data_IF_779508822744
#
_entry.id   IF_779508822744
#
_cell.length_a   1.000
_cell.length_b   1.000
_cell.length_c   1.000
_cell.angle_alpha   90.00
_cell.angle_beta   90.00
_cell.angle_gamma   90.00
#
_symmetry.space_group_name_H-M   'P 1'
#
loop_
_entity.id
_entity.type
_entity.pdbx_description
1 polymer ?
#
# COMPACT_ATOMS: atom_id res chain seq x y z
N UNK A 1 -37.87 -23.58 57.84
CA UNK A 1 -36.56 -22.60 57.64
C UNK A 1 -35.46 -23.44 57.06
N UNK A 2 -35.96 -24.33 55.70
CA UNK A 2 -34.79 -25.04 55.01
C UNK A 2 -35.50 -25.65 53.19
N UNK A 3 -36.26 -24.12 52.61
CA UNK A 3 -37.01 -23.89 51.66
C UNK A 3 -35.91 -22.70 50.68
N UNK A 4 -35.50 -21.53 51.34
CA UNK A 4 -34.75 -20.69 50.78
C UNK A 4 -32.94 -21.02 50.07
N UNK A 5 -32.48 -21.87 50.54
CA UNK A 5 -31.24 -22.32 50.47
C UNK A 5 -31.01 -23.25 48.63
N UNK A 6 -32.35 -24.03 48.43
CA UNK A 6 -32.34 -24.81 47.16
C UNK A 6 -32.54 -24.35 46.14
N UNK A 7 -33.66 -23.09 45.99
CA UNK A 7 -33.92 -22.25 44.79
C UNK A 7 -32.83 -21.31 44.86
N UNK A 8 -31.54 -20.73 45.75
CA UNK A 8 -30.81 -19.93 45.11
C UNK A 8 -29.34 -20.61 45.03
N UNK A 9 -29.42 -21.66 45.29
CA UNK A 9 -28.13 -22.99 44.28
C UNK A 9 -28.67 -23.64 43.03
N UNK A 10 -30.19 -23.54 43.00
CA UNK A 10 -30.77 -23.88 41.78
C UNK A 10 -30.73 -22.96 40.71
N UNK A 11 -30.70 -21.61 41.45
CA UNK A 11 -30.77 -20.43 40.07
C UNK A 11 -29.51 -20.37 39.86
N UNK A 12 -28.52 -20.35 40.29
CA UNK A 12 -27.02 -20.87 39.74
C UNK A 12 -26.59 -21.88 39.15
N UNK A 13 -27.36 -22.80 39.07
CA UNK A 13 -27.00 -23.56 37.56
C UNK A 13 -26.70 -23.59 36.09
N UNK A 14 -25.31 -22.67 36.03
CA UNK A 14 -24.56 -21.95 34.94
C UNK A 14 -25.66 -21.36 33.75
N UNK A 15 -26.38 -20.65 33.84
CA UNK A 15 -26.14 -19.56 32.54
C UNK A 15 -24.87 -19.88 31.41
N UNK A 16 -25.01 -20.21 30.51
CA UNK A 16 -23.93 -20.18 29.98
C UNK A 16 -23.51 -19.15 29.15
N UNK A 17 -22.84 -18.60 29.64
CA UNK A 17 -21.94 -17.64 29.58
C UNK A 17 -20.19 -18.35 28.95
N UNK A 18 -19.80 -17.57 27.77
CA UNK A 18 -18.65 -17.66 27.14
C UNK A 18 -17.73 -16.75 27.40
N UNK A 19 -16.68 -17.00 28.10
CA UNK A 19 -15.40 -16.12 28.11
C UNK A 19 -15.01 -15.95 26.93
N UNK A 20 -15.35 -14.36 26.52
CA UNK A 20 -14.49 -13.75 25.57
C UNK A 20 -12.63 -14.07 25.25
N UNK A 21 -12.53 -13.90 23.92
CA UNK A 21 -10.84 -13.99 24.08
C UNK A 21 -10.42 -13.21 24.68
N UNK A 22 -8.68 -13.59 24.66
CA UNK A 22 -7.27 -13.07 25.68
C UNK A 22 -7.55 -11.82 25.20
N UNK A 23 -7.95 -10.25 26.18
CA UNK A 23 -7.46 -8.68 25.43
C UNK A 23 -8.83 -8.53 24.58
N UNK A 24 -9.99 -9.16 24.78
CA UNK A 24 -11.29 -8.14 24.05
C UNK A 24 -11.56 -7.06 24.81
N UNK A 25 -12.20 -5.68 24.22
CA UNK A 25 -12.11 -6.44 22.25
C UNK A 25 -10.56 -5.89 21.49
N UNK A 26 -10.51 -7.24 20.51
CA UNK A 26 -9.40 -6.60 19.66
C UNK A 26 -9.24 -6.23 18.79
N UNK A 27 -10.11 -5.32 18.31
CA UNK A 27 -9.99 -3.93 17.29
C UNK A 27 -10.64 -2.84 18.55
N UNK A 28 -9.40 -1.75 18.87
CA UNK A 28 -9.69 -0.38 19.84
C UNK A 28 -10.20 -1.16 21.02
N UNK A 29 -9.22 -1.88 21.44
CA UNK A 29 -9.20 -2.00 23.05
C UNK A 29 -9.25 -1.08 24.02
N UNK A 30 -8.03 0.02 23.51
CA UNK A 30 -7.59 1.60 24.01
C UNK A 30 -9.23 2.28 24.49
N UNK A 31 -9.80 2.11 23.66
CA UNK A 31 -11.15 3.20 23.09
C UNK A 31 -12.72 2.78 23.59
N UNK A 32 -12.79 1.38 23.23
CA UNK A 32 -13.86 0.96 23.59
C UNK A 32 -14.23 0.88 25.23
N UNK A 33 -15.37 1.16 25.72
CA UNK A 33 -15.21 1.37 26.99
C UNK A 33 -16.30 0.24 27.19
N UNK A 34 -15.45 -1.14 27.85
CA UNK A 34 -16.60 -2.14 28.36
C UNK A 34 -16.32 -2.15 29.88
N UNK A 35 -17.48 -2.77 30.52
CA UNK A 35 -18.07 -2.73 32.09
C UNK A 35 -18.08 -4.44 31.97
N UNK A 36 -19.14 -4.90 31.17
CA UNK A 36 -19.12 -6.54 32.02
C UNK A 36 -19.39 -7.43 30.99
N UNK A 37 -18.31 -7.80 30.47
CA UNK A 37 -17.84 -8.70 29.36
C UNK A 37 -18.92 -9.76 29.15
N UNK A 38 -19.40 -10.34 30.28
CA UNK A 38 -20.65 -11.80 29.85
C UNK A 38 -22.46 -11.40 29.82
N UNK A 39 -22.05 -9.46 29.72
CA UNK A 39 -23.75 -9.04 29.18
C UNK A 39 -23.85 -8.91 28.07
N UNK A 40 -25.16 -9.13 27.40
CA UNK A 40 -25.80 -9.45 26.10
C UNK A 40 -25.56 -8.01 25.47
N UNK A 41 -25.69 -6.95 25.99
CA UNK A 41 -26.49 -5.59 25.62
C UNK A 41 -24.87 -4.45 25.11
N UNK A 42 -24.82 -4.70 23.86
CA UNK A 42 -23.46 -3.66 23.32
C UNK A 42 -24.20 -2.32 23.18
N UNK A 43 -23.57 -1.19 22.99
CA UNK A 43 -23.91 0.10 22.91
C UNK A 43 -23.14 0.53 22.00
N UNK A 44 -23.57 1.08 20.22
CA UNK A 44 -23.44 1.90 19.47
C UNK A 44 -23.91 3.31 19.53
N UNK A 45 -22.80 4.21 19.76
CA UNK A 45 -23.17 5.70 19.95
C UNK A 45 -23.54 6.21 18.99
N UNK A 46 -22.74 6.09 18.05
CA UNK A 46 -22.60 6.78 16.21
C UNK A 46 -21.94 8.01 16.83
N UNK A 47 -22.41 9.23 16.58
CA UNK A 47 -21.50 10.68 17.02
C UNK A 47 -21.40 11.50 18.27
N UNK A 48 -22.32 10.57 19.05
CA UNK A 48 -22.15 11.28 20.26
C UNK A 48 -21.20 10.34 20.96
N UNK A 49 -20.30 11.07 22.10
CA UNK A 49 -19.21 10.53 22.39
C UNK A 49 -19.20 9.66 23.81
N UNK A 50 -18.63 8.37 23.68
CA UNK A 50 -18.62 7.19 24.64
C UNK A 50 -18.81 7.75 26.21
N UNK A 51 -18.28 8.40 26.05
CA UNK A 51 -17.43 8.79 27.52
C UNK A 51 -18.98 9.51 28.11
N UNK A 52 -19.60 10.55 27.20
CA UNK A 52 -21.16 11.04 27.78
C UNK A 52 -22.08 9.85 28.02
N UNK A 53 -22.27 8.84 27.33
CA UNK A 53 -22.92 8.03 27.08
C UNK A 53 -22.43 6.87 28.48
N UNK A 54 -21.51 6.71 28.81
CA UNK A 54 -20.98 5.88 29.82
C UNK A 54 -21.16 6.76 31.30
N UNK A 55 -21.29 7.83 31.26
CA UNK A 55 -21.66 8.48 32.41
C UNK A 55 -23.43 8.35 32.66
N UNK A 56 -24.22 8.31 31.18
CA UNK A 56 -25.94 8.54 31.54
C UNK A 56 -25.63 6.97 31.67
N UNK A 57 -24.84 5.84 31.62
CA UNK A 57 -25.39 4.86 32.10
C UNK A 57 -24.42 4.06 33.24
N UNK A 58 -24.04 5.00 33.97
CA UNK A 58 -23.23 4.40 35.19
C UNK A 58 -23.85 3.32 36.24
N UNK A 59 -25.14 3.38 36.10
CA UNK A 59 -25.37 2.29 37.17
C UNK A 59 -26.44 1.13 36.81
N UNK A 60 -26.17 1.39 35.18
CA UNK A 60 -26.71 0.18 34.49
C UNK A 60 -25.81 -0.81 33.77
N UNK A 61 -25.95 -2.53 33.74
CA UNK A 61 -24.81 -3.33 32.97
C UNK A 61 -24.75 -3.27 31.69
N UNK A 62 -24.05 -3.18 31.44
CA UNK A 62 -23.80 -3.53 29.86
C UNK A 62 -22.25 -4.00 29.24
N UNK A 63 -22.40 -4.76 27.84
CA UNK A 63 -21.45 -5.27 27.63
C UNK A 63 -19.94 -4.05 27.43
N UNK A 64 -20.51 -3.50 26.40
CA UNK A 64 -18.85 -2.49 25.71
C UNK A 64 -20.11 -1.00 24.95
N UNK A 65 -19.21 0.05 25.27
CA UNK A 65 -20.10 0.97 24.46
C UNK A 65 -18.69 1.59 23.19
N UNK A 66 -19.09 2.16 21.95
CA UNK A 66 -18.21 2.18 20.64
C UNK A 66 -19.18 3.13 20.17
N UNK A 67 -18.58 4.34 19.83
CA UNK A 67 -18.69 5.37 18.83
C UNK A 67 -18.62 4.12 17.22
N UNK A 68 -19.34 4.56 16.17
CA UNK A 68 -19.65 4.05 14.83
C UNK A 68 -19.50 5.60 13.32
N UNK A 69 -18.45 5.93 13.86
CA UNK A 69 -18.47 7.25 12.94
C UNK A 69 -18.37 6.93 11.31
N UNK A 70 -18.26 5.88 10.93
CA UNK A 70 -18.28 5.57 9.65
C UNK A 70 -19.12 4.09 9.42
N UNK A 71 -19.43 3.48 7.90
CA UNK A 71 -19.65 2.61 7.70
C UNK A 71 -18.84 1.31 7.45
N UNK A 72 -17.62 1.80 7.72
CA UNK A 72 -16.18 0.29 7.68
C UNK A 72 -15.99 0.44 8.93
N UNK A 73 -16.64 1.42 10.14
CA UNK A 73 -16.23 0.79 11.25
C UNK A 73 -17.32 -0.46 11.85
N UNK A 74 -18.44 -0.89 10.55
CA UNK A 74 -19.62 -1.84 11.04
C UNK A 74 -18.40 -3.31 10.66
N UNK A 75 -16.98 -3.18 9.91
CA UNK A 75 -16.08 -4.27 9.71
C UNK A 75 -15.74 -4.49 11.63
N UNK A 76 -15.45 -3.89 12.20
CA UNK A 76 -14.97 -4.10 13.74
C UNK A 76 -15.56 -4.49 14.41
N UNK A 77 -17.13 -4.26 13.95
CA UNK A 77 -18.25 -4.30 15.10
C UNK A 77 -18.45 -5.62 15.28
N UNK A 78 -18.48 -6.15 13.65
CA UNK A 78 -18.47 -7.61 13.54
C UNK A 78 -17.66 -8.88 13.79
N UNK A 79 -16.52 -8.37 13.50
CA UNK A 79 -15.05 -9.24 14.63
C UNK A 79 -15.32 -8.73 15.97
N UNK A 80 -15.47 -7.62 16.54
CA UNK A 80 -15.76 -7.74 17.81
C UNK A 80 -16.52 -8.61 18.55
N UNK A 81 -17.81 -8.50 18.09
CA UNK A 81 -19.04 -9.60 18.75
C UNK A 81 -18.88 -10.70 18.07
N UNK A 82 -18.33 -11.26 17.58
CA UNK A 82 -17.93 -13.16 16.77
C UNK A 82 -17.04 -13.25 17.86
N UNK A 83 -15.77 -12.23 18.24
CA UNK A 83 -14.81 -12.82 19.42
C UNK A 83 -15.70 -12.33 20.30
N UNK A 84 -16.48 -11.88 20.92
CA UNK A 84 -17.44 -12.16 21.82
C UNK A 84 -19.31 -12.52 21.96
N UNK A 85 -18.92 -13.95 22.10
CA UNK A 85 -20.67 -14.55 21.66
C UNK A 85 -21.20 -14.16 22.89
N UNK A 86 -21.61 -13.67 23.46
CA UNK A 86 -22.17 -13.17 24.55
C UNK A 86 -23.43 -11.73 24.12
N UNK A 87 -22.65 -10.78 23.43
CA UNK A 87 -23.39 -9.81 22.75
C UNK A 87 -24.39 -10.79 22.10
N UNK A 88 -25.70 -10.09 22.26
CA UNK A 88 -27.13 -10.50 21.52
C UNK A 88 -27.72 -9.21 21.17
N UNK A 89 -27.48 -7.81 21.83
CA UNK A 89 -28.63 -7.10 21.58
C UNK A 89 -27.30 -5.69 21.38
N UNK A 90 -27.54 -5.05 20.55
CA UNK A 90 -27.06 -3.93 20.42
C UNK A 90 -27.62 -2.95 20.21
N UNK A 91 -27.81 -2.03 21.16
CA UNK A 91 -28.53 -0.53 21.19
C UNK A 91 -27.80 0.52 20.50
N UNK A 92 -28.70 1.18 19.47
CA UNK A 92 -28.27 1.79 18.75
C UNK A 92 -28.79 3.16 18.82
N UNK A 93 -27.67 4.18 19.49
CA UNK A 93 -27.94 5.44 19.83
C UNK A 93 -27.39 6.63 19.46
N UNK A 94 -27.91 7.78 19.79
CA UNK A 94 -26.62 8.88 19.66
C UNK A 94 -26.94 9.67 18.54
N UNK A 95 -26.54 10.60 18.27
CA UNK A 95 -25.81 11.72 16.75
C UNK A 95 -25.65 10.97 15.56
N UNK A 96 -26.84 11.11 14.54
CA UNK A 96 -26.02 10.15 12.92
C UNK A 96 -25.28 11.54 12.21
N UNK A 97 -24.70 11.59 12.23
CA UNK A 97 -23.73 12.28 10.88
C UNK A 97 -23.57 11.43 9.66
N UNK A 98 -23.00 10.60 9.58
CA UNK A 98 -22.37 9.75 8.09
C UNK A 98 -22.99 8.96 7.78
N UNK A 99 -24.44 8.36 7.88
CA UNK A 99 -25.54 7.29 7.79
C UNK A 99 -25.16 6.06 7.76
N UNK A 100 -23.90 5.60 9.30
CA UNK A 100 -23.12 4.67 9.82
C UNK A 100 -24.26 3.82 10.57
N UNK A 101 -25.12 3.93 11.35
CA UNK A 101 -26.20 3.54 11.90
C UNK A 101 -27.41 3.61 11.05
N UNK A 102 -27.63 3.96 10.28
CA UNK A 102 -28.03 3.76 8.38
C UNK A 102 -27.90 2.42 7.79
N UNK A 103 -26.25 2.38 7.59
CA UNK A 103 -26.17 1.80 7.31
C UNK A 103 -26.11 0.01 7.41
N UNK A 104 -25.65 0.26 9.18
CA UNK A 104 -25.93 -1.36 9.97
C UNK A 104 -26.85 -1.44 10.10
N UNK A 105 -28.31 -0.90 10.17
CA UNK A 105 -29.34 -1.43 10.00
C UNK A 105 -30.26 -2.08 8.27
N UNK A 106 -28.86 -1.49 7.42
CA UNK A 106 -29.48 -1.82 6.00
C UNK A 106 -28.65 -3.38 5.99
N UNK A 107 -27.21 -3.27 6.57
CA UNK A 107 -26.98 -4.90 6.57
C UNK A 107 -27.82 -5.65 6.90
N UNK A 108 -28.53 -5.05 8.34
CA UNK A 108 -29.34 -6.60 9.21
C UNK A 108 -30.71 -6.94 8.09
N UNK A 109 -30.84 -5.55 7.55
CA UNK A 109 -32.21 -6.03 6.92
C UNK A 109 -31.98 -6.37 5.47
N UNK A 110 -31.16 -5.84 4.74
CA UNK A 110 -30.99 -6.50 3.42
C UNK A 110 -29.64 -7.45 2.93
N UNK A 111 -28.73 -7.40 3.98
CA UNK A 111 -27.53 -7.78 3.77
C UNK A 111 -26.21 -7.00 2.92
N UNK A 112 -25.15 -7.82 1.97
CA UNK A 112 -24.49 -7.54 1.03
C UNK A 112 -25.15 -8.03 -0.01
N UNK A 113 -24.38 -6.80 -1.78
CA UNK A 113 -24.29 -7.57 -2.72
C UNK A 113 -23.06 -8.58 -3.25
N UNK A 114 -23.32 -8.59 -4.40
CA UNK A 114 -21.92 -9.67 -4.65
C UNK A 114 -20.68 -8.95 -4.59
N UNK A 115 -20.69 -7.70 -4.45
CA UNK A 115 -19.53 -7.00 -4.53
C UNK A 115 -18.98 -6.58 -2.93
N UNK A 116 -19.65 -7.29 -1.98
CA UNK A 116 -19.68 -7.27 -0.48
C UNK A 116 -20.25 -5.86 -0.01
N UNK A 117 -20.65 -4.80 -0.97
CA UNK A 117 -21.28 -3.66 -0.23
C UNK A 117 -22.59 -3.97 0.29
N UNK A 118 -23.00 -3.02 1.38
CA UNK A 118 -23.99 -3.18 1.86
C UNK A 118 -25.51 -2.36 1.35
N UNK A 119 -26.16 -3.57 1.05
CA UNK A 119 -27.71 -3.22 0.15
C UNK A 119 -28.39 -2.09 0.65
N UNK A 120 -28.25 -0.80 -0.25
CA UNK A 120 -28.95 0.43 0.08
C UNK A 120 -28.36 1.50 1.38
N UNK A 121 -26.97 0.98 1.79
CA UNK A 121 -26.22 1.41 2.87
C UNK A 121 -24.90 1.96 2.03
N UNK A 122 -24.40 2.55 3.14
CA UNK A 122 -23.07 3.10 3.01
C UNK A 122 -21.67 1.77 3.25
N UNK A 123 -20.99 2.11 2.58
CA UNK A 123 -19.75 0.92 3.02
C UNK A 123 -19.91 -0.62 2.61
N UNK A 124 -18.75 -1.71 2.80
CA UNK A 124 -18.83 -2.68 2.05
C UNK A 124 -18.06 -3.85 3.77
N UNK A 125 -18.41 -5.16 3.61
CA UNK A 125 -17.83 -5.40 3.84
C UNK A 125 -16.47 -6.33 3.76
N UNK A 126 -15.09 -6.59 4.49
CA UNK A 126 -13.86 -6.82 4.12
C UNK A 126 -13.56 -8.54 4.22
N UNK A 127 -13.27 -8.88 3.05
CA UNK A 127 -13.76 -10.17 2.55
C UNK A 127 -12.57 -11.29 3.46
N UNK A 128 -12.14 -10.65 4.80
CA UNK A 128 -11.69 -11.75 5.90
C UNK A 128 -12.91 -11.84 6.35
N UNK A 129 -14.02 -11.57 6.24
CA UNK A 129 -15.13 -12.04 7.10
C UNK A 129 -16.08 -12.69 6.38
N UNK A 130 -15.99 -14.40 6.26
CA UNK A 130 -16.78 -14.93 5.39
C UNK A 130 -18.16 -14.77 5.14
N UNK A 131 -18.60 -14.46 4.55
CA UNK A 131 -20.20 -14.61 4.06
C UNK A 131 -21.36 -15.37 5.20
N UNK A 132 -20.92 -16.28 5.43
CA UNK A 132 -21.72 -17.23 6.45
C UNK A 132 -21.65 -16.39 7.59
N UNK A 133 -20.79 -15.64 7.89
CA UNK A 133 -20.88 -14.81 9.63
C UNK A 133 -21.56 -13.60 9.21
N UNK A 134 -21.21 -13.08 8.07
CA UNK A 134 -22.12 -11.84 7.79
C UNK A 134 -23.55 -12.34 8.57
N UNK A 135 -24.05 -13.45 7.10
CA UNK A 135 -25.47 -14.04 7.95
C UNK A 135 -26.08 -14.27 9.07
N UNK A 136 -24.43 -14.93 9.92
CA UNK A 136 -25.06 -15.34 11.26
C UNK A 136 -25.27 -13.97 12.05
N UNK A 137 -24.12 -13.08 12.14
CA UNK A 137 -24.24 -11.33 12.72
C UNK A 137 -25.57 -11.43 12.28
N UNK A 138 -26.20 -11.01 11.02
CA UNK A 138 -27.64 -10.81 10.80
C UNK A 138 -28.53 -11.43 11.78
N UNK A 139 -28.43 -12.75 11.90
CA UNK A 139 -29.52 -13.75 12.36
C UNK A 139 -29.69 -13.51 13.70
N UNK A 140 -28.24 -13.47 14.30
CA UNK A 140 -27.88 -13.82 15.72
C UNK A 140 -28.04 -12.30 16.85
N UNK A 141 -27.76 -11.65 16.02
CA UNK A 141 -27.98 -9.81 17.03
C UNK A 141 -29.13 -9.30 16.69
N UNK A 142 -29.67 -8.78 17.65
CA UNK A 142 -30.71 -7.80 17.44
C UNK A 142 -30.38 -5.86 17.48
N UNK A 143 -30.56 -5.65 16.78
CA UNK A 143 -29.95 -3.90 16.33
C UNK A 143 -31.33 -3.07 17.27
N UNK A 144 -31.53 -2.65 18.27
CA UNK A 144 -32.69 -1.83 18.49
C UNK A 144 -32.46 -0.17 18.49
N UNK A 145 -32.85 0.11 17.53
CA UNK A 145 -32.73 1.42 16.71
C UNK A 145 -33.53 2.20 17.23
N UNK A 146 -32.49 3.24 18.63
CA UNK A 146 -33.02 4.46 19.35
C UNK A 146 -32.88 5.89 18.86
N UNK A 147 -32.34 5.81 17.67
CA UNK A 147 -31.89 7.40 16.99
C UNK A 147 -32.49 8.04 17.32
N UNK A 148 -32.04 9.52 17.33
CA UNK A 148 -33.21 10.54 17.63
C UNK A 148 -34.01 10.33 18.87
N UNK A 149 -34.06 9.30 19.87
CA UNK A 149 -34.72 9.45 20.98
C UNK A 149 -33.48 9.90 22.46
N UNK A 150 -34.74 10.34 23.33
CA UNK A 150 -34.74 10.93 24.52
C UNK A 150 -33.08 10.48 25.53
N UNK A 151 -32.20 10.52 26.14
CA UNK A 151 -31.27 9.90 27.07
C UNK A 151 -32.25 9.07 27.63
N UNK A 152 -33.32 10.33 28.57
CA UNK A 152 -34.31 9.26 29.42
C UNK A 152 -34.85 7.92 28.48
N UNK A 153 -34.70 7.83 27.84
CA UNK A 153 -35.91 6.95 26.81
C UNK A 153 -34.83 5.77 26.57
N UNK A 154 -33.34 6.20 26.40
CA UNK A 154 -32.27 5.14 26.36
C UNK A 154 -31.96 4.35 28.03
N UNK A 155 -32.18 5.25 28.46
CA UNK A 155 -32.05 4.40 30.49
C UNK A 155 -33.29 3.97 30.54
N UNK A 156 -34.12 3.83 30.19
CA UNK A 156 -35.40 2.78 30.81
C UNK A 156 -35.21 1.58 29.59
N UNK A 157 -35.00 1.73 28.19
CA UNK A 157 -34.58 0.46 27.26
C UNK A 157 -33.29 -0.07 27.63
N UNK A 158 -32.45 0.57 28.15
CA UNK A 158 -31.32 -0.12 29.08
C UNK A 158 -31.68 -1.10 30.23
N UNK A 159 -32.45 -0.11 31.18
CA UNK A 159 -33.05 -0.88 32.50
C UNK A 159 -34.16 -2.50 31.91
N UNK A 160 -35.06 -2.67 30.75
CA UNK A 160 -35.79 -3.34 30.49
C UNK A 160 -34.85 -4.49 30.02
N UNK A 161 -33.58 -3.97 29.41
CA UNK A 161 -33.01 -4.74 28.60
C UNK A 161 -31.73 -5.90 29.76
N UNK A 162 -31.38 -4.95 30.68
CA UNK A 162 -30.65 -5.76 32.10
C UNK A 162 -31.70 -6.53 32.44
N UNK A 163 -33.19 -6.52 32.44
CA UNK A 163 -34.01 -7.62 32.83
C UNK A 163 -34.20 -9.08 32.33
N UNK A 164 -33.90 -8.77 30.77
CA UNK A 164 -33.69 -10.07 29.86
C UNK A 164 -32.09 -11.02 29.81
N UNK A 165 -32.59 -11.82 29.99
CA UNK A 165 -31.23 -12.66 29.76
C UNK A 165 -31.00 -13.36 28.25
N UNK A 166 -30.33 -13.38 27.60
CA UNK A 166 -30.12 -13.80 26.21
C UNK A 166 -28.88 -14.50 26.22
N UNK A 167 -28.74 -16.02 26.04
CA UNK A 167 -27.87 -17.03 26.18
C UNK A 167 -26.33 -16.62 24.55
N UNK A 168 -25.27 -16.96 24.89
CA UNK A 168 -24.52 -16.38 23.91
C UNK A 168 -24.86 -17.36 23.00
N UNK A 169 -24.70 -16.48 21.60
CA UNK A 169 -25.18 -17.18 20.32
C UNK A 169 -24.49 -18.08 19.93
N UNK A 170 -23.12 -18.33 19.95
CA UNK A 170 -22.16 -19.62 19.95
C UNK A 170 -21.14 -19.85 21.32
N UNK A 171 -20.91 -21.21 21.26
CA UNK A 171 -20.23 -21.53 22.64
C UNK A 171 -18.57 -21.06 22.45
N UNK A 172 -18.02 -20.87 21.22
CA UNK A 172 -16.61 -20.62 20.90
C UNK A 172 -16.50 -19.27 20.72
N UNK A 173 -15.59 -18.09 20.81
CA UNK A 173 -15.20 -16.94 20.08
C UNK A 173 -14.32 -17.06 18.87
N UNK A 174 -14.84 -16.52 17.67
CA UNK A 174 -13.69 -16.33 16.71
C UNK A 174 -13.07 -15.19 16.04
N UNK A 175 -11.95 -15.15 15.78
CA UNK A 175 -10.94 -14.14 14.91
C UNK A 175 -11.06 -13.91 14.06
N UNK A 176 -11.21 -12.64 13.08
CA UNK A 176 -11.19 -12.49 11.71
C UNK A 176 -9.79 -11.51 11.36
N UNK A 177 -8.76 -11.77 10.77
CA UNK A 177 -8.14 -10.63 10.71
C UNK A 177 -8.44 -9.32 9.83
N UNK A 178 -7.87 -8.22 10.24
CA UNK A 178 -8.16 -6.86 9.63
C UNK A 178 -7.78 -7.37 8.54
N UNK A 179 -8.26 -6.38 7.06
CA UNK A 179 -8.05 -6.36 5.54
C UNK A 179 -6.72 -5.18 6.03
N UNK A 180 -5.27 -6.08 5.46
CA UNK A 180 -4.33 -4.54 5.12
C UNK A 180 -4.56 -4.30 3.88
N UNK A 181 -4.50 -2.80 3.38
CA UNK A 181 -4.00 -2.47 1.68
C UNK A 181 -3.44 -2.83 1.58
N UNK A 182 -3.29 -3.59 -0.40
CA UNK A 182 -2.47 -4.51 -0.97
C UNK A 182 -1.34 -3.19 -1.67
N UNK A 183 -0.72 -2.27 -1.40
CA UNK A 183 -0.20 -0.85 -2.34
C UNK A 183 0.75 -1.74 -2.68
N UNK A 184 0.21 -1.94 -4.39
CA UNK A 184 1.92 -2.50 -4.98
C UNK A 184 2.81 -1.58 -5.64
N UNK A 185 2.40 -0.40 -6.12
CA UNK A 185 2.33 1.04 -6.33
C UNK A 185 2.81 2.59 -5.58
N UNK A 186 3.52 3.14 -4.89
CA UNK A 186 2.91 4.43 -4.45
C UNK A 186 2.62 5.46 -5.98
N UNK A 187 1.72 5.99 -5.31
CA UNK A 187 1.38 7.32 -5.84
C UNK A 187 2.75 7.95 -6.59
N UNK A 188 2.49 8.82 -7.84
CA UNK A 188 3.48 9.40 -8.47
C UNK A 188 2.99 10.10 -9.33
N UNK A 189 4.18 10.57 -10.51
CA UNK A 189 3.66 11.17 -11.60
C UNK A 189 3.91 9.87 -12.53
N UNK A 190 3.73 10.37 -13.71
CA UNK A 190 3.78 8.84 -15.11
C UNK A 190 4.98 9.50 -15.48
N UNK A 191 6.16 10.54 -15.63
CA UNK A 191 7.08 10.66 -16.19
C UNK A 191 8.03 11.89 -15.38
N UNK A 192 9.10 11.97 -16.51
CA UNK A 192 9.70 13.00 -16.31
C UNK A 192 10.30 13.45 -14.70
N UNK A 193 11.16 11.43 -14.22
CA UNK A 193 11.65 11.61 -12.54
C UNK A 193 12.87 11.79 -12.42
N UNK A 194 13.89 13.11 -11.81
CA UNK A 194 14.64 13.21 -11.55
C UNK A 194 15.16 12.70 -10.26
N UNK A 195 16.78 12.24 -10.45
CA UNK A 195 17.62 11.64 -9.50
C UNK A 195 18.67 12.46 -9.35
N UNK A 196 19.65 13.22 -8.42
CA UNK A 196 20.82 13.62 -8.40
C UNK A 196 21.49 13.23 -7.40
N UNK A 197 22.82 12.46 -7.83
CA UNK A 197 24.09 12.19 -6.53
C UNK A 197 25.46 12.54 -6.80
N UNK A 198 26.40 12.92 -5.79
CA UNK A 198 27.61 13.08 -5.92
C UNK A 198 28.51 12.04 -6.73
N UNK A 199 28.14 11.19 -6.49
CA UNK A 199 28.58 9.86 -7.22
C UNK A 199 28.20 9.14 -8.28
N UNK A 200 28.47 8.33 -9.07
CA UNK A 200 27.92 7.58 -9.72
C UNK A 200 26.96 6.32 -8.97
N UNK A 201 27.52 5.49 -7.88
CA UNK A 201 27.21 5.28 -7.19
C UNK A 201 25.77 5.18 -6.22
N UNK A 202 26.13 6.47 -5.57
CA UNK A 202 24.57 7.12 -5.10
C UNK A 202 23.69 7.51 -5.82
N UNK A 203 23.99 7.77 -6.98
CA UNK A 203 22.83 7.97 -8.27
C UNK A 203 22.51 6.90 -8.36
N UNK A 204 23.19 6.05 -8.60
CA UNK A 204 22.75 4.46 -9.23
C UNK A 204 21.63 4.04 -7.93
N UNK A 205 21.96 4.34 -6.73
CA UNK A 205 20.75 3.53 -5.51
C UNK A 205 19.72 4.51 -5.52
N UNK A 206 19.66 5.84 -5.94
CA UNK A 206 18.81 7.12 -5.77
C UNK A 206 17.73 6.04 -6.75
N UNK A 207 18.41 5.99 -7.69
CA UNK A 207 18.04 5.75 -9.47
C UNK A 207 16.94 4.29 -8.74
N UNK A 208 17.33 3.29 -8.42
CA UNK A 208 16.65 2.18 -8.18
C UNK A 208 16.17 2.54 -6.77
N UNK A 209 15.93 2.99 -6.06
CA UNK A 209 14.96 3.31 -5.01
C UNK A 209 13.44 3.59 -5.74
N UNK A 210 14.01 4.98 -6.60
CA UNK A 210 12.38 5.42 -7.54
C UNK A 210 12.47 4.58 -8.24
N UNK A 211 12.98 3.54 -9.05
CA UNK A 211 12.55 2.26 -9.89
C UNK A 211 11.41 1.44 -8.96
N UNK A 212 12.21 1.13 -7.93
CA UNK A 212 11.56 0.04 -6.68
C UNK A 212 10.05 0.85 -6.37
N UNK A 213 9.96 2.38 -5.96
CA UNK A 213 8.78 2.61 -4.65
C UNK A 213 7.97 2.89 -6.35
N UNK A 214 8.16 3.80 -7.31
CA UNK A 214 7.24 4.32 -8.33
C UNK A 214 6.60 3.71 -9.68
N UNK A 215 7.99 2.94 -9.97
CA UNK A 215 8.22 2.23 -11.41
C UNK A 215 6.98 1.42 -11.40
N UNK A 216 6.84 1.00 -12.69
CA UNK A 216 5.43 0.86 -13.30
C UNK A 216 5.35 -0.50 -13.53
N UNK A 217 4.74 -1.86 -12.87
CA UNK A 217 4.93 -3.07 -13.72
C UNK A 217 4.62 -2.96 -15.38
N UNK A 218 5.81 -3.50 -16.09
CA UNK A 218 5.57 -3.36 -17.57
C UNK A 218 5.81 -5.19 -18.16
N UNK A 219 5.14 -5.71 -18.67
CA UNK A 219 5.23 -6.95 -19.68
C UNK A 219 6.32 -6.95 -20.40
N UNK A 220 7.43 -7.63 -20.80
CA UNK A 220 8.47 -7.79 -21.85
C UNK A 220 8.28 -8.87 -22.47
N UNK A 221 8.69 -8.97 -23.97
CA UNK A 221 8.77 -10.45 -25.00
C UNK A 221 9.16 -11.46 -23.80
N UNK A 222 10.62 -10.85 -23.48
CA UNK A 222 11.49 -12.14 -22.93
C UNK A 222 10.81 -12.76 -21.62
N UNK A 223 9.92 -12.78 -21.10
CA UNK A 223 9.73 -13.26 -19.72
C UNK A 223 8.07 -13.44 -19.70
N UNK A 224 7.20 -14.54 -19.35
CA UNK A 224 5.80 -14.48 -18.78
C UNK A 224 5.49 -13.98 -17.70
N UNK A 225 6.97 -14.10 -17.16
CA UNK A 225 6.59 -14.34 -15.62
C UNK A 225 7.52 -13.10 -14.59
N UNK A 226 8.55 -12.68 -15.12
CA UNK A 226 9.60 -11.38 -14.52
C UNK A 226 8.52 -9.97 -15.06
N UNK A 227 7.88 -9.51 -13.88
CA UNK A 227 7.27 -8.11 -13.51
C UNK A 227 8.81 -7.03 -13.20
N UNK A 228 8.93 -6.57 -14.36
CA UNK A 228 9.85 -5.35 -14.46
C UNK A 228 9.23 -4.29 -14.26
N UNK A 229 9.49 -3.26 -13.58
CA UNK A 229 9.41 -1.67 -13.25
C UNK A 229 10.41 -0.90 -14.24
N UNK A 230 9.26 -0.12 -14.70
CA UNK A 230 9.73 0.89 -15.47
C UNK A 230 9.33 2.12 -14.95
N UNK A 231 10.34 2.91 -15.26
CA UNK A 231 10.17 4.41 -15.09
C UNK A 231 10.66 5.64 -16.47
N UNK A 232 9.29 6.13 -16.59
CA UNK A 232 9.74 6.89 -18.31
C UNK A 232 10.42 8.31 -18.12
N UNK A 233 11.34 8.28 -19.03
CA UNK A 233 11.78 9.95 -18.74
C UNK A 233 12.64 10.50 -17.24
N UNK A 234 13.52 8.90 -16.71
CA UNK A 234 14.60 9.71 -15.99
C UNK A 234 15.50 9.88 -16.22
N UNK A 235 15.80 11.40 -15.61
CA UNK A 235 16.96 12.14 -15.18
C UNK A 235 17.97 12.13 -14.56
N UNK A 236 19.30 11.45 -14.30
CA UNK A 236 19.77 11.34 -13.79
C UNK A 236 21.28 12.03 -13.75
N UNK A 237 21.64 12.70 -12.84
CA UNK A 237 22.71 13.68 -12.75
C UNK A 237 23.89 13.46 -11.62
N UNK A 238 24.91 13.35 -11.99
CA UNK A 238 26.44 13.34 -11.37
C UNK A 238 26.50 14.23 -11.02
N UNK A 239 27.36 15.02 -10.31
CA UNK A 239 27.71 16.26 -9.81
C UNK A 239 29.16 16.04 -9.53
N UNK A 240 29.66 15.39 -8.67
CA UNK A 240 31.34 15.85 -8.24
C UNK A 240 31.98 13.78 -8.34
N UNK A 241 31.85 13.47 -9.21
CA UNK A 241 32.87 12.00 -9.29
C UNK A 241 34.37 12.41 -10.22
N UNK A 242 35.30 12.09 -9.58
CA UNK A 242 35.92 12.22 -10.07
C UNK A 242 36.40 11.38 -11.41
N UNK A 243 36.19 11.05 -12.10
CA UNK A 243 36.98 9.56 -13.28
C UNK A 243 38.33 9.05 -13.07
N UNK A 244 39.17 10.06 -12.64
CA UNK A 244 40.65 9.48 -12.30
C UNK A 244 40.62 8.69 -11.21
N UNK A 245 39.48 8.77 -9.75
CA UNK A 245 39.24 8.47 -8.96
C UNK A 245 37.79 7.93 -8.12
N UNK A 246 37.57 6.92 -9.40
CA UNK A 246 36.46 6.67 -9.06
C UNK A 246 35.49 6.11 -7.45
N UNK A 247 34.50 6.32 -7.26
CA UNK A 247 34.06 6.01 -5.71
C UNK A 247 33.41 4.69 -6.05
N UNK A 248 34.29 3.83 -5.61
CA UNK A 248 33.61 2.37 -5.67
C UNK A 248 33.34 1.25 -4.50
N UNK A 249 31.94 1.78 -4.15
CA UNK A 249 31.84 1.13 -2.85
C UNK A 249 31.50 -0.25 -3.04
N UNK A 250 31.70 -1.41 -2.13
CA UNK A 250 31.05 -2.70 -1.99
C UNK A 250 29.91 -3.34 -2.39
N UNK A 251 29.07 -2.68 -2.50
CA UNK A 251 28.09 -2.60 -2.84
C UNK A 251 27.22 -2.90 -4.56
N UNK A 252 28.05 -2.06 -4.86
CA UNK A 252 28.53 -1.76 -6.37
C UNK A 252 28.00 -3.90 -6.69
N UNK A 253 27.43 -4.28 -7.69
CA UNK A 253 27.06 -5.86 -8.33
C UNK A 253 27.67 -6.35 -9.27
N UNK A 254 29.27 -5.25 -9.41
CA UNK A 254 30.20 -5.97 -10.49
C UNK A 254 31.74 -5.39 -9.32
N UNK A 255 32.71 -5.76 -10.40
CA UNK A 255 34.40 -5.67 -9.79
C UNK A 255 34.86 -4.93 -10.56
N UNK A 256 35.81 -4.09 -9.55
CA UNK A 256 36.86 -2.78 -10.46
C UNK A 256 37.04 -3.04 -11.69
N UNK A 257 37.82 -4.42 -11.64
CA UNK A 257 38.27 -5.06 -13.54
C UNK A 257 37.46 -5.20 -14.51
N UNK A 258 36.06 -5.17 -14.27
CA UNK A 258 35.07 -5.55 -15.77
C UNK A 258 34.94 -3.78 -15.76
N UNK A 259 34.38 -2.99 -14.77
CA UNK A 259 34.94 -1.50 -15.51
C UNK A 259 35.95 -1.22 -15.68
N UNK A 260 36.71 -1.44 -15.71
CA UNK A 260 38.25 -1.18 -16.49
C UNK A 260 38.21 -2.01 -17.65
N UNK A 261 37.97 -3.17 -17.54
CA UNK A 261 37.81 -3.82 -19.07
C UNK A 261 36.22 -3.35 -19.93
N UNK A 262 35.29 -2.39 -19.52
CA UNK A 262 34.23 -1.98 -20.05
C UNK A 262 34.99 -0.50 -21.13
N UNK A 263 35.87 0.10 -20.36
CA UNK A 263 36.37 1.27 -20.92
C UNK A 263 37.16 1.43 -22.31
N UNK A 264 37.52 0.10 -22.19
CA UNK A 264 37.74 -0.18 -23.84
C UNK A 264 37.21 -0.51 -24.93
N UNK A 265 35.76 -0.61 -24.35
CA UNK A 265 35.05 -0.89 -25.50
C UNK A 265 33.84 0.62 -25.70
N UNK A 266 34.20 1.10 -25.16
CA UNK A 266 33.55 2.88 -25.10
C UNK A 266 34.04 3.72 -26.00
N UNK A 267 35.96 3.86 -25.29
CA UNK A 267 36.75 4.59 -25.43
C UNK A 267 37.52 4.02 -26.74
N UNK A 268 37.67 3.01 -27.38
CA UNK A 268 38.40 2.65 -28.74
C UNK A 268 37.31 2.76 -30.14
N UNK A 269 37.63 2.13 -31.12
CA UNK A 269 36.87 2.53 -32.10
C UNK A 269 36.92 0.56 -32.24
N UNK A 270 37.31 -0.41 -30.96
CA UNK A 270 37.91 -1.65 -31.29
C UNK A 270 36.40 -2.65 -31.21
N UNK A 271 36.63 -3.02 -32.54
CA UNK A 271 35.92 -4.87 -33.27
C UNK A 271 35.98 -5.86 -32.04
N UNK A 272 34.58 -6.41 -31.50
CA UNK A 272 34.33 -7.53 -30.59
C UNK A 272 33.90 -8.21 -31.91
N UNK A 273 34.60 -9.26 -32.26
CA UNK A 273 33.61 -10.66 -32.77
C UNK A 273 32.15 -11.46 -32.14
N UNK A 274 31.39 -11.31 -32.93
CA UNK A 274 30.25 -11.73 -32.39
C UNK A 274 28.82 -11.17 -31.91
N UNK A 275 29.43 -9.49 -31.62
CA UNK A 275 28.81 -8.85 -30.79
C UNK A 275 27.78 -7.67 -31.53
N UNK A 276 26.47 -7.83 -31.85
CA UNK A 276 26.02 -6.73 -32.38
C UNK A 276 26.23 -5.86 -32.54
N UNK A 277 26.91 -4.50 -32.21
CA UNK A 277 27.32 -3.60 -31.81
C UNK A 277 28.17 -3.38 -31.18
N UNK A 278 29.21 -1.75 -30.73
CA UNK A 278 30.18 -2.00 -30.50
C UNK A 278 29.37 0.33 -30.12
N UNK A 279 29.68 0.89 -28.82
CA UNK A 279 29.59 2.24 -28.66
C UNK A 279 30.60 2.67 -29.31
N UNK A 280 31.92 2.42 -28.81
CA UNK A 280 33.06 3.33 -28.85
C UNK A 280 32.99 3.91 -30.83
N UNK A 281 32.82 2.44 -31.27
CA UNK A 281 33.02 2.00 -33.01
C UNK A 281 31.67 2.76 -33.45
N UNK A 282 30.44 2.97 -32.87
CA UNK A 282 29.46 3.72 -33.48
C UNK A 282 29.87 5.06 -33.56
N UNK A 283 30.54 5.43 -32.35
CA UNK A 283 31.12 7.07 -32.21
C UNK A 283 32.28 7.33 -32.97
N UNK A 284 32.96 6.48 -33.40
CA UNK A 284 34.07 6.95 -34.06
C UNK A 284 34.84 6.42 -35.38
N UNK A 285 33.89 5.70 -36.05
CA UNK A 285 34.18 4.89 -37.65
C UNK A 285 33.02 3.95 -38.08
N UNK A 286 31.81 3.94 -37.39
CA UNK A 286 30.61 3.63 -38.03
C UNK A 286 30.13 4.57 -39.12
N UNK A 287 30.51 5.41 -38.61
CA UNK A 287 29.66 6.77 -39.73
C UNK A 287 30.77 7.49 -40.60
N UNK A 288 31.99 7.23 -40.77
CA UNK A 288 32.94 7.60 -41.32
C UNK A 288 33.75 8.77 -40.55
N UNK A 289 33.46 9.17 -39.58
CA UNK A 289 33.32 10.43 -39.02
C UNK A 289 33.94 10.13 -37.77
N UNK A 290 34.84 10.60 -36.62
CA UNK A 290 34.96 10.16 -35.65
C UNK A 290 34.40 11.56 -34.59
N UNK A 291 33.43 11.35 -34.41
CA UNK A 291 32.66 12.12 -33.97
C UNK A 291 32.97 12.41 -31.85
N UNK A 292 33.67 11.95 -31.54
CA UNK A 292 34.46 11.70 -30.50
C UNK A 292 35.87 13.23 -30.64
N UNK A 293 36.65 12.72 -31.68
CA UNK A 293 37.87 13.43 -32.17
C UNK A 293 37.12 15.05 -32.32
N UNK A 294 36.16 14.65 -33.48
CA UNK A 294 35.00 16.53 -33.61
C UNK A 294 34.82 17.15 -32.68
N UNK A 295 33.82 16.81 -31.37
CA UNK A 295 33.72 17.30 -30.49
C UNK A 295 34.90 17.81 -29.46
N UNK A 296 35.38 16.81 -29.38
CA UNK A 296 37.01 17.65 -28.68
C UNK A 296 37.95 18.69 -29.31
N UNK A 297 37.80 18.48 -30.77
CA UNK A 297 38.15 20.13 -31.59
C UNK A 297 37.42 20.97 -31.06
N UNK A 298 36.24 20.46 -31.78
CA UNK A 298 35.19 21.75 -31.39
C UNK A 298 35.21 22.77 -29.98
N UNK A 299 35.22 22.00 -28.80
CA UNK A 299 35.57 22.29 -27.28
C UNK A 299 36.83 23.20 -27.16
N UNK A 300 38.07 22.93 -27.36
CA UNK A 300 38.96 23.55 -27.96
C UNK A 300 39.14 24.97 -28.46
N UNK A 301 38.32 24.87 -29.75
CA UNK A 301 38.34 25.86 -30.79
C UNK A 301 36.82 26.82 -30.43
N UNK A 302 35.90 26.28 -30.03
CA UNK A 302 34.73 26.93 -29.84
C UNK A 302 33.59 26.76 -28.56
N UNK A 303 34.43 26.37 -27.17
CA UNK A 303 33.60 25.98 -26.44
C UNK A 303 32.05 26.06 -26.01
N UNK A 304 31.66 27.09 -26.49
CA UNK A 304 30.50 27.60 -26.32
C UNK A 304 29.41 27.00 -27.54
N UNK A 305 30.11 26.38 -28.48
CA UNK A 305 29.20 25.56 -29.45
C UNK A 305 28.28 24.37 -28.70
N UNK A 306 27.09 24.70 -29.18
CA UNK A 306 25.56 23.69 -29.19
C UNK A 306 26.00 22.24 -30.43
N UNK A 307 27.00 22.34 -31.00
CA UNK A 307 27.36 21.29 -32.14
C UNK A 307 27.81 19.84 -31.55
N UNK A 308 28.63 19.77 -30.33
CA UNK A 308 29.24 18.75 -29.65
C UNK A 308 28.35 17.79 -29.47
N UNK A 309 27.87 16.67 -30.50
CA UNK A 309 27.13 15.60 -30.89
C UNK A 309 27.82 14.46 -30.90
N UNK A 310 27.70 13.22 -30.37
CA UNK A 310 27.97 11.86 -31.13
C UNK A 310 26.56 11.16 -31.05
N UNK A 311 26.45 10.75 -32.17
CA UNK A 311 25.29 9.17 -32.15
C UNK A 311 25.27 8.14 -32.28
N UNK A 312 24.87 7.07 -31.99
CA UNK A 312 25.36 5.70 -31.98
C UNK A 312 24.30 4.99 -33.00
N UNK A 313 22.99 5.27 -33.07
CA UNK A 313 21.84 4.95 -33.35
C UNK A 313 21.60 5.34 -35.25
N UNK A 314 21.94 4.21 -36.16
CA UNK A 314 21.66 4.04 -37.59
C UNK A 314 20.38 3.50 -37.89
N UNK A 315 19.51 4.65 -38.21
CA UNK A 315 18.25 4.54 -38.54
C UNK A 315 17.99 3.19 -39.73
N UNK A 316 18.88 3.56 -40.78
CA UNK A 316 18.56 2.68 -42.09
C UNK A 316 19.10 0.82 -41.65
N UNK A 317 20.29 1.37 -40.61
CA UNK A 317 20.21 -0.50 -39.95
C UNK A 317 19.80 -0.38 -39.13
N UNK A 318 19.19 -0.06 -37.99
CA UNK A 318 18.74 -0.54 -36.83
C UNK A 318 17.31 -0.41 -37.16
N UNK A 319 16.32 -0.23 -37.98
CA UNK A 319 15.31 -0.09 -38.01
C UNK A 319 14.92 -2.14 -38.81
N UNK A 320 15.91 -2.44 -39.41
CA UNK A 320 15.97 -3.68 -39.99
C UNK A 320 16.02 -4.98 -39.31
N UNK A 321 16.93 -4.33 -37.90
CA UNK A 321 17.05 -5.50 -36.86
C UNK A 321 16.04 -5.66 -35.85
N UNK A 322 15.01 -4.25 -35.98
CA UNK A 322 14.48 -4.47 -35.01
C UNK A 322 13.63 -5.43 -34.08
N UNK A 323 12.91 -6.71 -34.61
CA UNK A 323 12.48 -7.78 -34.46
C UNK A 323 13.18 -8.92 -34.34
N UNK A 324 14.68 -9.11 -34.76
CA UNK A 324 15.77 -10.13 -34.95
C UNK A 324 17.56 -9.62 -34.36
N UNK A 325 17.85 -8.61 -33.83
CA UNK A 325 19.27 -8.33 -33.31
C UNK A 325 18.93 -7.36 -32.29
N UNK A 326 20.22 -6.91 -31.16
CA UNK A 326 20.18 -5.74 -30.52
C UNK A 326 20.75 -4.58 -31.31
N UNK A 327 19.63 -3.51 -30.70
CA UNK A 327 20.41 -2.13 -31.68
C UNK A 327 20.67 -0.97 -30.06
N UNK A 328 21.63 -0.20 -30.22
CA UNK A 328 21.96 0.26 -29.19
C UNK A 328 21.10 0.97 -28.51
N UNK A 329 21.56 1.07 -27.07
CA UNK A 329 20.23 1.72 -26.12
C UNK A 329 20.58 3.04 -25.61
N UNK A 330 22.23 3.46 -25.56
CA UNK A 330 22.76 4.91 -25.97
C UNK A 330 22.42 5.09 -26.98
N UNK A 331 21.77 6.34 -27.60
CA UNK A 331 21.34 6.93 -28.52
C UNK A 331 21.94 7.84 -28.99
N UNK A 332 22.87 9.06 -28.16
CA UNK A 332 22.98 10.20 -28.26
C UNK A 332 24.38 10.43 -27.38
N UNK A 333 24.92 11.34 -27.05
CA UNK A 333 25.82 11.89 -26.27
C UNK A 333 26.45 13.75 -26.62
N UNK A 334 25.63 14.18 -25.88
CA UNK A 334 25.49 16.17 -25.91
C UNK A 334 26.86 16.49 -24.84
N UNK A 335 27.63 17.13 -25.81
CA UNK A 335 28.32 18.04 -24.84
C UNK A 335 28.45 19.32 -25.03
N UNK A 336 28.28 20.58 -23.94
CA UNK A 336 27.82 21.43 -23.20
C UNK A 336 28.60 22.05 -22.47
N UNK A 337 28.84 23.40 -22.83
CA UNK A 337 30.06 24.18 -21.54
C UNK A 337 29.30 25.27 -21.19
N UNK A 338 28.72 25.36 -20.30
CA UNK A 338 28.16 26.17 -18.91
C UNK A 338 29.11 27.13 -17.54
N UNK A 339 29.14 28.21 -17.72
CA UNK A 339 29.85 28.61 -16.30
C UNK A 339 30.94 27.81 -16.18
N UNK A 340 32.18 28.11 -17.21
CA UNK A 340 33.13 27.19 -17.48
C UNK A 340 33.21 25.95 -17.05
N UNK A 341 32.31 25.02 -16.95
CA UNK A 341 32.06 23.98 -16.98
C UNK A 341 31.31 22.92 -18.12
N UNK A 342 32.14 21.87 -18.08
CA UNK A 342 31.92 21.23 -19.39
C UNK A 342 30.78 19.70 -18.96
N UNK A 343 29.63 19.88 -19.73
CA UNK A 343 28.38 18.74 -19.28
C UNK A 343 28.25 17.78 -20.17
N UNK A 344 28.20 16.68 -20.36
CA UNK A 344 28.56 15.42 -20.96
C UNK A 344 26.95 15.00 -20.68
N UNK A 345 25.84 15.01 -21.63
CA UNK A 345 24.89 14.75 -21.02
C UNK A 345 24.56 13.05 -22.27
N UNK A 346 24.22 11.95 -21.54
CA UNK A 346 23.76 10.77 -22.31
C UNK A 346 22.60 10.46 -22.28
N UNK A 347 22.16 10.14 -23.67
CA UNK A 347 20.64 9.97 -24.13
C UNK A 347 20.32 8.19 -24.39
N UNK A 348 19.67 7.82 -22.97
CA UNK A 348 19.25 6.74 -23.59
C UNK A 348 17.84 6.11 -24.16
N UNK A 349 17.46 5.34 -25.20
CA UNK A 349 16.18 4.86 -25.23
C UNK A 349 15.66 3.82 -24.71
N UNK A 350 16.36 3.30 -23.70
CA UNK A 350 15.66 2.03 -22.54
C UNK A 350 17.57 1.90 -22.36
N UNK A 351 17.15 1.63 -20.75
CA UNK A 351 18.57 1.01 -19.94
C UNK A 351 18.13 0.54 -18.70
N UNK A 352 19.00 -0.94 -18.59
CA UNK A 352 18.65 -1.53 -17.65
C UNK A 352 19.80 -1.09 -15.87
N UNK A 353 19.25 -1.15 -15.10
CA UNK A 353 19.64 -0.43 -14.20
C UNK A 353 20.16 -1.36 -13.27
N UNK A 354 20.33 -2.78 -13.36
CA UNK A 354 20.11 -3.50 -12.41
C UNK A 354 21.50 -4.36 -12.71
N UNK A 355 21.57 -4.81 -14.13
CA UNK A 355 22.43 -5.99 -14.63
C UNK A 355 23.31 -4.50 -15.39
N UNK A 356 22.68 -3.48 -16.29
CA UNK A 356 23.94 -2.71 -17.60
C UNK A 356 23.80 -1.55 -17.10
N UNK A 357 23.96 -1.06 -15.86
CA UNK A 357 24.45 0.11 -15.19
C UNK A 357 25.39 0.49 -15.86
#
# INVERSE_FOLDING_TARGET
>A
MKVGIRAWLWYHERMKSVKPIVNWPKLYHDILKVRDPVNHVGICTLWTEREIVEKILDKLPYNVIGNLYSAQGINAMIRNVMANPNIRTIVLWGSEMSLSGHSLLMLMKYGVDEKRKIIKGRGEIESEIPDQVIEEFRHKIEIVDLRGQTKDQLVRKMDELAKVHKEPFSTKPREFPKSEPKVEVLPSEQTGFYVQGKTVAQTWLKLLNEIYKYGRPKHTRYSKNNELKEILNLTAVVTEEDPAKVYFPEYLPFERGELEAYYAEIMTDREVPGVAYNYGRRMRQHFGVDQIKEMKQLLKNRPDSKKMLAITTDPKLDWGRANNGDTPCLVMLVGSVQDNKFFLTAHFRSQDMVHGC
#
